data_IF_139022189656
#
_entry.id   IF_139022189656
#
_cell.length_a   1.000
_cell.length_b   1.000
_cell.length_c   1.000
_cell.angle_alpha   90.00
_cell.angle_beta   90.00
_cell.angle_gamma   90.00
#
_symmetry.space_group_name_H-M   'P 1'
#
loop_
_entity.id
_entity.type
_entity.pdbx_description
1 polymer ?
#
# COMPACT_ATOMS: atom_id res chain seq x y z
N UNK A 1 -17.49 27.30 10.52
CA UNK A 1 -16.44 28.24 12.03
C UNK A 1 -14.97 27.74 10.47
N UNK A 2 -14.37 29.00 10.61
CA UNK A 2 -13.29 29.18 9.88
C UNK A 2 -12.22 28.75 9.78
N UNK A 3 -11.31 27.79 10.36
CA UNK A 3 -9.65 28.09 10.78
C UNK A 3 -9.22 29.06 9.77
N UNK A 4 -8.42 30.22 9.66
CA UNK A 4 -7.27 30.34 9.01
C UNK A 4 -6.87 30.08 9.21
N UNK A 5 -5.44 29.45 9.16
CA UNK A 5 -4.31 28.82 9.23
C UNK A 5 -3.36 30.04 9.17
N UNK A 6 -2.21 30.02 9.61
CA UNK A 6 -0.89 31.27 8.86
C UNK A 6 -0.45 31.24 7.77
N UNK A 7 -0.03 31.93 6.64
CA UNK A 7 0.60 30.93 5.38
C UNK A 7 1.37 30.42 5.90
N UNK A 8 1.82 29.19 5.94
CA UNK A 8 2.49 27.60 5.23
C UNK A 8 3.37 28.17 4.69
N UNK A 9 4.96 28.38 4.17
CA UNK A 9 5.88 28.18 3.14
C UNK A 9 5.34 27.34 2.12
N UNK A 10 5.49 27.77 1.18
CA UNK A 10 4.80 27.12 -0.07
C UNK A 10 5.54 25.87 -0.27
N UNK A 11 4.98 24.61 -0.16
CA UNK A 11 5.25 23.16 -0.62
C UNK A 11 5.57 23.48 -1.52
N UNK A 12 7.74 22.93 -1.42
CA UNK A 12 8.04 23.04 -2.78
C UNK A 12 7.75 22.48 -4.31
N UNK A 13 7.22 21.40 -4.40
CA UNK A 13 6.65 21.10 -5.24
C UNK A 13 4.81 21.49 -5.83
N UNK A 14 4.35 22.29 -4.93
CA UNK A 14 2.49 22.89 -5.09
C UNK A 14 1.99 21.55 -4.21
N UNK A 15 0.59 21.51 -4.36
CA UNK A 15 -0.19 20.72 -3.86
C UNK A 15 -0.86 19.90 -4.74
N UNK A 16 -1.06 18.76 -4.54
CA UNK A 16 -2.43 18.03 -5.58
C UNK A 16 -3.41 18.37 -6.19
N UNK A 17 -2.90 18.01 -7.58
CA UNK A 17 -4.47 18.14 -8.64
C UNK A 17 -4.28 17.41 -9.72
N UNK A 18 -5.09 17.55 -10.53
CA UNK A 18 -4.88 16.61 -11.85
C UNK A 18 -3.71 17.15 -12.77
N UNK A 19 -3.11 18.54 -12.64
CA UNK A 19 -2.24 18.81 -13.82
C UNK A 19 -0.86 18.61 -12.64
N UNK A 20 -0.68 18.30 -11.52
CA UNK A 20 0.34 18.19 -10.67
C UNK A 20 0.04 16.95 -10.12
N UNK A 21 -0.03 15.58 -10.07
CA UNK A 21 -0.47 14.65 -9.70
C UNK A 21 0.82 13.94 -9.08
N UNK A 22 1.05 13.07 -7.79
CA UNK A 22 1.84 12.66 -7.04
C UNK A 22 1.72 11.25 -6.99
N UNK A 23 2.25 10.22 -6.99
CA UNK A 23 2.36 9.20 -6.60
C UNK A 23 3.50 8.38 -5.82
N UNK A 24 2.64 8.19 -4.57
CA UNK A 24 3.12 7.66 -3.38
C UNK A 24 3.17 6.25 -3.48
N UNK A 25 4.63 5.75 -3.59
CA UNK A 25 5.14 4.77 -3.49
C UNK A 25 5.58 3.41 -2.62
N UNK A 26 4.62 3.15 -1.97
CA UNK A 26 4.61 2.18 -0.35
C UNK A 26 5.50 3.12 0.68
N UNK A 27 5.80 2.18 2.03
CA UNK A 27 6.28 2.29 3.30
C UNK A 27 5.77 4.06 3.83
N UNK A 28 4.40 3.82 3.78
CA UNK A 28 3.74 5.47 4.33
C UNK A 28 4.06 5.48 5.66
N UNK A 29 4.39 3.97 6.52
CA UNK A 29 4.07 3.70 7.94
C UNK A 29 5.45 3.48 8.10
N UNK A 30 6.43 3.14 7.83
CA UNK A 30 7.73 2.53 7.90
C UNK A 30 8.22 3.70 8.69
N UNK A 31 9.83 3.30 9.81
CA UNK A 31 10.54 4.29 10.45
C UNK A 31 10.44 5.45 11.53
N UNK A 32 8.91 5.64 11.37
CA UNK A 32 8.59 6.76 12.22
C UNK A 32 7.14 6.33 13.15
N UNK A 33 7.98 7.33 14.22
CA UNK A 33 6.79 7.30 15.30
C UNK A 33 5.48 7.75 14.96
N UNK A 34 4.95 8.78 13.71
CA UNK A 34 3.99 8.98 13.17
C UNK A 34 3.44 8.39 11.66
N UNK A 35 3.63 7.22 11.51
CA UNK A 35 3.40 6.58 10.39
C UNK A 35 1.90 6.40 10.21
N UNK A 36 0.46 6.07 11.55
CA UNK A 36 -0.81 6.40 11.44
C UNK A 36 -0.95 7.84 10.65
N UNK A 37 -0.93 9.14 11.53
CA UNK A 37 -1.08 10.38 10.80
C UNK A 37 -0.41 10.55 9.43
N UNK A 38 0.40 10.01 9.40
CA UNK A 38 0.84 9.83 7.42
C UNK A 38 0.08 8.87 6.48
N UNK A 39 -0.49 7.96 7.41
CA UNK A 39 -1.47 6.92 6.64
C UNK A 39 -2.95 7.81 6.25
N UNK A 40 -3.21 8.47 7.41
CA UNK A 40 -4.61 9.46 7.68
C UNK A 40 -4.79 10.48 6.62
N UNK A 41 -3.32 11.15 6.63
CA UNK A 41 -3.28 12.35 5.85
C UNK A 41 -3.61 11.74 4.24
N UNK A 42 -2.58 10.97 3.70
CA UNK A 42 -2.49 10.64 2.30
C UNK A 42 -3.57 10.26 1.72
N UNK A 43 -5.05 9.36 2.81
CA UNK A 43 -6.27 8.56 2.71
C UNK A 43 -6.86 9.88 2.47
N UNK A 44 -6.85 10.88 3.22
CA UNK A 44 -7.64 12.36 2.82
C UNK A 44 -7.30 12.85 1.69
N UNK A 45 -5.90 13.15 1.41
CA UNK A 45 -5.66 13.62 0.15
C UNK A 45 -6.09 12.31 -1.04
N UNK A 46 -6.08 11.41 -1.03
CA UNK A 46 -6.60 10.45 -1.90
C UNK A 46 -8.06 10.79 -2.06
N UNK A 47 -9.16 11.20 -0.86
CA UNK A 47 -10.47 11.48 -1.62
C UNK A 47 -9.93 13.45 -2.21
N UNK A 48 -9.67 13.89 -1.67
CA UNK A 48 -9.73 15.65 -1.75
C UNK A 48 -9.13 16.02 -2.94
N UNK A 49 -8.15 14.60 -3.51
CA UNK A 49 -7.38 15.79 -4.77
C UNK A 49 -7.75 14.28 -5.82
N UNK A 50 -8.84 14.47 -6.39
CA UNK A 50 -9.42 13.33 -7.33
C UNK A 50 -8.37 13.18 -8.85
N UNK A 51 -7.59 12.48 -9.26
CA UNK A 51 -6.61 12.37 -9.95
C UNK A 51 -5.65 13.12 -9.59
N UNK A 52 -4.99 13.71 -8.28
CA UNK A 52 -3.99 14.09 -8.01
C UNK A 52 -3.14 13.69 -7.31
N UNK A 53 -3.94 12.22 -6.79
CA UNK A 53 -2.82 11.54 -5.78
C UNK A 53 -3.00 10.12 -5.75
N UNK A 54 -2.01 9.10 -6.01
CA UNK A 54 -2.02 7.88 -6.07
C UNK A 54 -1.60 6.98 -5.25
N UNK A 55 -1.83 6.10 -4.41
CA UNK A 55 -0.95 5.24 -3.87
C UNK A 55 -1.14 4.16 -3.70
N UNK A 56 0.35 3.31 -4.18
CA UNK A 56 1.00 2.25 -4.22
C UNK A 56 0.69 1.48 -2.82
N UNK A 57 0.87 0.05 -2.95
CA UNK A 57 1.14 -1.14 -1.78
C UNK A 57 2.52 -1.01 -1.78
N UNK A 58 3.24 -0.71 -0.73
CA UNK A 58 4.29 -1.47 0.24
C UNK A 58 4.34 -2.59 0.56
N UNK A 59 6.09 -3.08 1.08
CA UNK A 59 5.83 -4.47 2.23
C UNK A 59 5.44 -3.80 3.69
N UNK A 60 5.65 -2.52 3.59
CA UNK A 60 5.61 -2.29 5.17
C UNK A 60 3.95 -1.90 4.96
N UNK A 61 3.01 -1.93 4.34
CA UNK A 61 1.57 -1.85 4.19
C UNK A 61 1.31 -3.24 4.48
N UNK A 62 1.50 -4.29 5.41
CA UNK A 62 1.37 -5.48 5.95
C UNK A 62 0.85 -5.40 6.99
N UNK A 63 -0.11 -6.36 7.66
CA UNK A 63 0.17 -6.67 9.11
C UNK A 63 1.07 -7.28 9.25
N UNK A 64 1.88 -8.12 8.89
CA UNK A 64 3.21 -8.88 9.85
C UNK A 64 3.56 -7.75 9.97
N UNK A 65 4.11 -7.08 9.20
CA UNK A 65 5.07 -5.58 10.11
C UNK A 65 3.98 -4.33 10.51
N UNK A 66 2.80 -4.60 10.60
CA UNK A 66 2.70 -4.11 11.72
C UNK A 66 2.39 -4.54 12.74
N UNK A 67 2.14 -6.17 13.15
CA UNK A 67 2.15 -6.76 14.37
C UNK A 67 3.23 -6.44 15.14
N UNK A 68 4.30 -5.84 14.84
CA UNK A 68 5.60 -5.37 15.46
C UNK A 68 5.52 -4.22 16.01
N UNK A 69 4.74 -3.36 15.70
CA UNK A 69 4.25 -2.06 15.71
C UNK A 69 3.29 -1.97 16.71
N UNK A 70 2.18 -2.94 16.57
CA UNK A 70 0.91 -2.96 17.73
C UNK A 70 1.73 -3.07 19.05
N UNK A 71 2.87 -3.83 19.66
CA UNK A 71 3.38 -3.31 20.84
C UNK A 71 3.51 -1.77 21.59
N UNK A 72 3.37 -1.05 20.67
CA UNK A 72 3.25 0.90 20.69
C UNK A 72 1.97 1.32 20.72
N UNK A 73 0.41 0.56 20.07
CA UNK A 73 -0.29 0.73 19.94
C UNK A 73 -1.56 0.45 21.19
N UNK A 74 -1.94 0.91 21.69
CA UNK A 74 -2.49 0.29 23.33
C UNK A 74 -4.00 -0.17 22.63
N UNK A 75 -4.51 -1.50 23.06
CA UNK A 75 -5.66 -2.29 23.26
C UNK A 75 -6.74 -1.79 22.35
N UNK A 76 -6.78 -0.69 22.68
CA UNK A 76 -8.09 0.06 22.22
C UNK A 76 -8.04 0.58 20.60
N UNK A 77 -7.08 0.27 20.12
CA UNK A 77 -6.59 0.41 18.35
C UNK A 77 -6.76 -0.90 17.60
N UNK A 78 -7.13 -1.76 18.29
CA UNK A 78 -7.33 -3.25 17.40
C UNK A 78 -8.08 -2.86 16.18
N UNK A 79 -9.38 -2.33 16.10
CA UNK A 79 -10.35 -2.04 15.55
C UNK A 79 -9.76 -1.14 14.37
N UNK A 80 -8.85 -0.16 14.85
CA UNK A 80 -8.67 0.68 13.63
C UNK A 80 -7.11 -0.01 12.42
N UNK A 81 -6.26 -0.93 13.46
CA UNK A 81 -5.22 -1.39 12.77
C UNK A 81 -6.21 -2.64 11.97
N UNK A 82 -7.15 -3.28 12.32
CA UNK A 82 -7.69 -4.16 11.36
C UNK A 82 -8.57 -3.42 10.21
N UNK A 83 -9.25 -1.99 10.12
CA UNK A 83 -9.33 -1.19 8.98
C UNK A 83 -8.35 -1.00 8.24
N UNK A 84 -7.36 -0.71 8.61
CA UNK A 84 -5.72 -0.42 7.88
C UNK A 84 -5.25 -1.28 6.98
N UNK A 85 -5.47 -2.69 7.63
CA UNK A 85 -5.16 -3.92 7.51
C UNK A 85 -6.35 -4.32 5.98
N UNK A 86 -7.48 -3.56 6.47
CA UNK A 86 -7.93 -3.92 4.58
C UNK A 86 -7.86 -2.69 4.12
N UNK A 87 -7.61 -1.67 4.39
CA UNK A 87 -6.93 -0.92 3.67
C UNK A 87 -6.16 -0.96 2.45
N UNK A 88 -5.07 -1.14 3.26
CA UNK A 88 -3.90 -1.83 2.47
C UNK A 88 -4.15 -2.93 1.47
N UNK A 89 -4.86 -4.13 1.55
CA UNK A 89 -5.40 -4.88 0.35
C UNK A 89 -5.60 -4.24 -0.68
N UNK A 90 -6.29 -3.09 -0.46
CA UNK A 90 -7.08 -2.76 -1.74
C UNK A 90 -5.98 -1.57 -2.63
N UNK A 91 -4.96 -1.51 -2.07
CA UNK A 91 -3.72 -0.68 -2.98
C UNK A 91 -3.42 -1.11 -3.97
N UNK A 92 -3.17 -0.31 -5.17
CA UNK A 92 -2.40 -1.03 -6.41
C UNK A 92 -1.30 -1.36 -5.99
N UNK A 93 -0.91 -2.49 -6.73
CA UNK A 93 0.47 -2.81 -6.50
C UNK A 93 1.84 -2.44 -7.34
N UNK A 94 1.04 -1.68 -8.22
CA UNK A 94 2.06 -0.28 -8.98
C UNK A 94 1.12 0.39 -10.17
N UNK A 95 1.77 1.34 -10.49
CA UNK A 95 1.03 2.20 -11.32
C UNK A 95 2.28 2.56 -12.66
N UNK A 96 1.21 2.33 -13.82
CA UNK A 96 2.13 2.69 -14.84
C UNK A 96 1.40 4.51 -15.64
N UNK A 97 2.51 4.85 -15.65
CA UNK A 97 2.40 6.80 -16.28
C UNK A 97 2.62 6.44 -18.08
N UNK A 98 1.57 7.10 -18.40
CA UNK A 98 1.98 7.56 -19.71
C UNK A 98 1.66 6.79 -20.88
N UNK A 99 1.46 5.02 -20.02
CA UNK A 99 1.96 3.95 -20.85
C UNK A 99 2.98 3.84 -21.08
N UNK A 100 3.94 3.79 -20.39
CA UNK A 100 5.74 4.07 -20.74
C UNK A 100 6.38 3.63 -19.28
N UNK A 101 6.13 3.85 -17.99
CA UNK A 101 6.69 4.01 -16.96
C UNK A 101 6.10 3.43 -15.65
N UNK A 102 6.44 2.26 -15.44
CA UNK A 102 6.09 1.54 -14.29
C UNK A 102 6.69 1.81 -13.12
N UNK A 103 5.69 2.16 -12.07
CA UNK A 103 6.42 2.57 -10.70
C UNK A 103 5.83 1.47 -9.90
N UNK A 104 6.32 0.61 -9.04
CA UNK A 104 6.41 -0.37 -8.02
C UNK A 104 7.74 -0.04 -7.26
N UNK A 105 7.09 -0.74 -5.93
CA UNK A 105 7.60 -0.22 -4.48
C UNK A 105 9.06 -1.45 -3.99
N UNK A 106 8.98 -2.55 -4.56
CA UNK A 106 9.97 -3.26 -4.48
C UNK A 106 11.09 -3.35 -5.74
N UNK A 107 9.94 -4.28 -6.58
CA UNK A 107 11.03 -4.27 -8.09
C UNK A 107 10.09 -5.30 -8.89
N UNK A 108 10.41 -5.82 -10.21
CA UNK A 108 10.57 -6.88 -11.01
C UNK A 108 11.40 -8.14 -11.39
N UNK A 109 10.78 -9.25 -11.56
CA UNK A 109 11.24 -9.98 -11.31
C UNK A 109 11.42 -10.35 -13.35
N UNK A 110 12.42 -11.08 -13.84
CA UNK A 110 12.60 -12.09 -15.03
C UNK A 110 11.54 -13.00 -15.49
N UNK A 111 10.83 -12.67 -14.78
CA UNK A 111 9.22 -13.52 -15.00
C UNK A 111 7.76 -12.95 -14.65
N UNK A 112 8.00 -11.31 -14.54
CA UNK A 112 7.36 -10.78 -14.02
C UNK A 112 6.20 -10.23 -15.56
N UNK A 113 5.27 -10.65 -14.94
CA UNK A 113 3.72 -10.43 -16.41
C UNK A 113 2.84 -9.23 -15.80
N UNK A 114 3.05 -8.65 -16.22
CA UNK A 114 2.11 -6.71 -15.83
C UNK A 114 0.69 -7.70 -16.54
N UNK A 115 -0.12 -7.93 -17.40
CA UNK A 115 -1.35 -8.61 -17.56
C UNK A 115 -2.04 -9.62 -16.47
N UNK A 116 -0.71 -10.18 -15.94
CA UNK A 116 -1.42 -11.21 -14.63
C UNK A 116 -1.39 -10.42 -13.45
N UNK A 117 -0.51 -9.83 -13.31
CA UNK A 117 -0.82 -8.44 -11.97
C UNK A 117 -2.34 -7.57 -12.37
N UNK A 118 -2.36 -7.52 -13.50
CA UNK A 118 -3.39 -6.53 -13.58
C UNK A 118 -4.77 -7.67 -13.19
N UNK A 119 -4.50 -8.65 -13.58
CA UNK A 119 -5.79 -9.69 -13.69
C UNK A 119 -5.86 -10.19 -11.83
N UNK A 120 -5.02 -10.02 -11.19
CA UNK A 120 -4.82 -9.81 -9.64
C UNK A 120 -5.82 -9.50 -9.32
N UNK A 121 -6.58 -10.47 -8.05
CA UNK A 121 -8.06 -10.21 -7.07
C UNK A 121 -6.68 -10.20 -5.99
N UNK A 122 -5.95 -8.38 -6.08
CA UNK A 122 -4.93 -7.80 -4.75
C UNK A 122 -5.44 -8.22 -3.22
N UNK A 123 -6.94 -8.18 -3.33
CA UNK A 123 -7.57 -7.71 -1.80
C UNK A 123 -7.26 -9.28 -1.38
N UNK A 124 -7.14 -10.60 -2.18
CA UNK A 124 -6.93 -12.13 -1.52
C UNK A 124 -5.71 -12.26 -1.06
N UNK A 125 -4.76 -11.02 -1.36
CA UNK A 125 -3.66 -11.24 -0.71
C UNK A 125 -2.98 -10.64 0.24
N UNK A 126 -3.52 -11.20 1.77
CA UNK A 126 -3.46 -10.24 3.18
C UNK A 126 -1.64 -9.84 3.40
N UNK A 127 -0.93 -10.94 2.73
CA UNK A 127 0.75 -10.65 2.73
C UNK A 127 0.87 -10.68 1.51
N UNK A 128 2.21 -9.98 1.33
CA UNK A 128 3.20 -9.80 0.40
C UNK A 128 4.72 -10.44 0.65
N UNK A 129 4.55 -10.53 1.96
CA UNK A 129 6.03 -11.05 2.66
C UNK A 129 5.68 -12.18 2.95
N UNK A 130 4.66 -13.41 3.22
CA UNK A 130 3.93 -14.83 3.18
C UNK A 130 3.20 -14.92 2.05
N UNK A 131 3.73 -16.37 1.38
CA UNK A 131 2.59 -16.73 1.01
C UNK A 131 1.21 -17.43 1.58
N UNK A 132 0.23 -16.92 1.30
CA UNK A 132 -0.92 -17.60 1.75
C UNK A 132 -1.20 -18.73 2.47
N UNK A 133 -1.07 -19.43 3.68
CA UNK A 133 -1.02 -20.17 4.56
C UNK A 133 -2.31 -21.52 3.68
N UNK A 134 -2.19 -22.27 2.95
CA UNK A 134 -3.36 -22.95 2.43
C UNK A 134 -3.67 -24.12 3.43
N UNK A 135 -4.77 -23.63 3.97
CA UNK A 135 -5.69 -24.62 4.85
C UNK A 135 -6.26 -25.31 3.55
N UNK A 136 -5.66 -26.48 3.88
CA UNK A 136 -6.49 -27.45 2.96
C UNK A 136 -7.73 -27.77 3.61
N UNK A 137 -8.25 -27.24 4.17
CA UNK A 137 -9.80 -27.91 5.02
C UNK A 137 -10.56 -27.06 5.30
N UNK A 138 -11.06 -25.81 4.63
CA UNK A 138 -12.02 -25.13 4.28
C UNK A 138 -12.77 -25.25 2.70
N UNK A 139 -14.09 -25.78 3.09
CA UNK A 139 -14.54 -26.17 1.42
C UNK A 139 -14.90 -24.57 0.69
N UNK A 140 -14.58 -24.31 -0.49
CA UNK A 140 -14.72 -22.98 -1.22
C UNK A 140 -13.55 -22.12 -1.19
N UNK A 141 -12.48 -22.59 0.11
CA UNK A 141 -11.39 -21.88 -0.20
C UNK A 141 -10.50 -22.27 -1.81
N UNK A 142 -10.67 -21.06 -2.09
CA UNK A 142 -9.46 -21.00 -3.36
C UNK A 142 -7.98 -21.21 -3.28
N UNK A 143 -7.76 -22.19 -3.24
CA UNK A 143 -6.45 -22.13 -3.34
C UNK A 143 -5.42 -21.49 -4.48
N UNK A 144 -4.90 -20.28 -3.28
CA UNK A 144 -4.26 -19.28 -4.36
C UNK A 144 -2.71 -19.74 -5.01
N UNK A 145 -2.89 -19.38 -6.16
CA UNK A 145 -2.14 -19.84 -7.42
C UNK A 145 -0.84 -19.33 -6.58
N UNK A 146 0.50 -20.51 -6.47
CA UNK A 146 1.76 -20.18 -6.02
C UNK A 146 2.40 -18.90 -7.46
N UNK A 147 1.69 -18.98 -8.43
CA UNK A 147 2.35 -18.39 -9.46
C UNK A 147 2.25 -16.99 -9.70
N UNK A 148 0.67 -16.93 -9.28
CA UNK A 148 0.51 -15.36 -8.78
C UNK A 148 1.31 -15.04 -7.11
N UNK A 149 1.25 -15.46 -6.74
CA UNK A 149 1.95 -14.73 -5.44
C UNK A 149 3.40 -14.65 -5.68
N UNK A 150 3.66 -15.54 -6.63
CA UNK A 150 5.38 -15.47 -7.14
C UNK A 150 5.69 -14.06 -8.30
N UNK A 151 4.27 -13.31 -8.37
CA UNK A 151 3.93 -11.75 -9.03
C UNK A 151 4.68 -11.36 -8.07
N UNK A 152 4.26 -11.24 -6.61
CA UNK A 152 3.52 -10.53 -5.74
C UNK A 152 5.01 -10.63 -4.49
N UNK A 153 6.01 -11.54 -4.38
CA UNK A 153 6.98 -11.81 -3.40
C UNK A 153 8.24 -11.14 -3.72
N UNK A 154 8.62 -10.88 -4.68
CA UNK A 154 10.08 -10.32 -4.85
C UNK A 154 10.49 -9.00 -3.97
N UNK A 155 9.15 -8.56 -3.59
CA UNK A 155 9.18 -7.55 -2.09
C UNK A 155 10.45 -7.49 -1.31
N UNK A 156 11.11 -8.93 -0.81
CA UNK A 156 12.34 -9.35 -0.19
C UNK A 156 13.61 -8.80 -0.47
N UNK A 157 13.50 -8.71 -1.79
CA UNK A 157 15.79 -8.71 -2.64
C UNK A 157 16.27 -7.21 -2.11
N UNK A 158 16.03 -6.34 -1.14
CA UNK A 158 16.77 -5.11 -1.38
C UNK A 158 17.58 -5.06 0.43
N UNK A 159 17.16 -5.87 1.07
CA UNK A 159 18.29 -5.73 2.65
C UNK A 159 18.98 -7.41 2.45
N UNK A 160 20.08 -7.19 1.80
CA UNK A 160 21.31 -8.37 2.28
C UNK A 160 22.05 -7.13 2.85
#
# INVERSE_FOLDING_TARGET
MQIILPPKKPARNGLPSAENPYVFNGDFVDRGKRGLEVIVVLLLCLIAFPGGVYLNRGNHEDHIMNQRKRNFLQKNHERILKLFESVYRWLPLGTIVNNRVLIVHGGISDTTDLEMIRSLEREKYVSLLRPPLCDSSAPGADAINKVEWKQLSKYRSQHG
#
